data_IF_332543862300
#
_entry.id   IF_332543862300
#
_cell.length_a   1.000
_cell.length_b   1.000
_cell.length_c   1.000
_cell.angle_alpha   90.00
_cell.angle_beta   90.00
_cell.angle_gamma   90.00
#
_symmetry.space_group_name_H-M   'P 1'
#
loop_
_entity.id
_entity.type
_entity.pdbx_description
1 polymer ?
#
# COMPACT_ATOMS: atom_id res chain seq x y z
N UNK A 1 -11.41 -9.01 17.75
CA UNK A 1 -11.94 -8.20 17.10
C UNK A 1 -11.71 -9.03 15.36
N UNK A 2 -12.85 -8.82 14.90
CA UNK A 2 -12.86 -9.86 13.57
C UNK A 2 -12.18 -10.02 13.00
N UNK A 3 -11.64 -11.13 12.24
CA UNK A 3 -10.85 -11.62 10.96
C UNK A 3 -10.87 -11.37 10.38
N UNK A 4 -11.28 -9.55 9.87
CA UNK A 4 -11.50 -9.54 8.24
C UNK A 4 -10.35 -9.28 7.24
N UNK A 5 -10.01 -10.09 6.89
CA UNK A 5 -9.05 -10.50 5.18
C UNK A 5 -8.51 -8.85 4.98
N UNK A 6 -7.27 -8.89 4.89
CA UNK A 6 -6.31 -7.71 3.81
C UNK A 6 -7.20 -8.00 2.58
N UNK A 7 -7.98 -6.58 2.12
CA UNK A 7 -8.20 -6.48 0.68
C UNK A 7 -7.66 -6.25 -0.46
N UNK A 8 -6.80 -7.08 -0.95
CA UNK A 8 -5.93 -7.09 -2.15
C UNK A 8 -6.43 -5.98 -3.41
N UNK A 9 -5.75 -5.23 -3.05
CA UNK A 9 -6.05 -4.00 -4.07
C UNK A 9 -4.73 -3.44 -5.27
N UNK A 10 -4.70 -2.90 -6.33
CA UNK A 10 -3.92 -1.75 -7.10
C UNK A 10 -3.69 -0.78 -6.03
N UNK A 11 -2.17 -0.18 -6.20
CA UNK A 11 -2.19 1.06 -5.44
C UNK A 11 -2.75 2.28 -6.32
N UNK A 12 -3.42 1.66 -7.41
CA UNK A 12 -4.22 3.62 -8.02
C UNK A 12 -5.63 3.15 -7.53
N UNK A 13 -5.88 1.85 -6.89
CA UNK A 13 -7.10 1.83 -6.03
C UNK A 13 -7.40 2.67 -4.88
N UNK A 14 -5.73 3.06 -4.13
CA UNK A 14 -6.35 3.69 -2.81
C UNK A 14 -6.86 5.04 -2.85
N UNK A 15 -7.57 5.11 -3.00
CA UNK A 15 -8.76 6.46 -2.26
C UNK A 15 -9.45 6.52 -1.10
N UNK A 16 -9.57 7.54 -0.68
CA UNK A 16 -10.50 7.67 0.53
C UNK A 16 -11.78 7.52 1.08
N UNK A 17 -12.27 6.54 -0.27
CA UNK A 17 -13.23 5.40 0.00
C UNK A 17 -12.66 4.48 1.05
N UNK A 18 -11.43 3.99 1.28
CA UNK A 18 -10.90 2.85 2.19
C UNK A 18 -10.03 3.42 3.21
N UNK A 19 -10.80 4.32 3.66
CA UNK A 19 -9.99 5.41 4.79
C UNK A 19 -10.08 3.70 6.07
N UNK A 20 -9.39 3.72 6.79
CA UNK A 20 -9.55 2.79 8.03
C UNK A 20 -9.34 1.27 7.49
N UNK A 21 -9.68 0.78 5.98
CA UNK A 21 -9.75 -0.30 5.42
C UNK A 21 -8.31 -1.46 5.59
N UNK A 22 -7.93 -2.50 6.08
CA UNK A 22 -7.11 -3.08 6.48
C UNK A 22 -6.88 -3.85 4.44
N UNK A 23 -5.44 -3.22 4.22
CA UNK A 23 -5.75 -3.50 2.68
C UNK A 23 -3.94 -4.38 2.45
N UNK A 24 -3.73 -5.22 1.31
CA UNK A 24 -2.90 -5.56 0.84
C UNK A 24 -2.49 -4.91 -0.78
N UNK A 25 -1.31 -4.68 -1.00
CA UNK A 25 -0.55 -4.68 -2.96
C UNK A 25 0.30 -4.66 -2.73
N UNK A 26 1.15 -4.47 -3.98
CA UNK A 26 2.34 -4.87 -4.52
C UNK A 26 2.92 -3.64 -4.80
N UNK A 27 4.23 -3.22 -4.81
CA UNK A 27 4.77 -2.09 -5.60
C UNK A 27 6.12 -2.36 -5.44
N UNK A 28 6.38 -1.12 -6.05
CA UNK A 28 7.64 -1.08 -5.78
C UNK A 28 8.76 -0.01 -5.30
N UNK A 29 9.23 0.21 -4.58
CA UNK A 29 10.27 1.09 -3.54
C UNK A 29 11.00 1.68 -4.47
N UNK A 30 10.81 2.60 -4.51
CA UNK A 30 10.91 4.26 -4.83
C UNK A 30 11.97 4.99 -4.24
N UNK A 31 11.99 5.49 -2.63
CA UNK A 31 12.97 6.19 -2.30
C UNK A 31 12.77 5.56 -0.87
N UNK A 32 13.59 5.72 -0.01
CA UNK A 32 14.00 5.68 1.61
C UNK A 32 14.39 6.98 1.98
N UNK A 33 13.76 7.21 3.37
CA UNK A 33 14.57 8.08 3.57
C UNK A 33 15.11 7.69 4.92
N UNK A 34 16.37 7.88 5.55
CA UNK A 34 17.25 7.16 6.54
C UNK A 34 16.78 7.78 7.77
N UNK A 35 15.76 8.81 7.88
CA UNK A 35 15.31 9.42 9.41
C UNK A 35 14.30 9.76 9.39
N UNK A 36 13.80 9.27 8.03
CA UNK A 36 11.89 9.03 8.77
C UNK A 36 11.18 7.67 8.24
N UNK A 37 10.18 7.13 8.91
CA UNK A 37 9.60 5.83 8.90
C UNK A 37 8.90 5.84 7.44
N UNK A 38 9.34 6.74 6.76
CA UNK A 38 8.58 6.55 5.35
C UNK A 38 9.19 5.81 4.17
N UNK A 39 8.40 5.07 3.37
CA UNK A 39 8.72 4.48 2.18
C UNK A 39 8.31 4.72 1.33
N UNK A 40 8.51 5.11 0.36
CA UNK A 40 7.63 5.64 -1.04
C UNK A 40 7.83 4.65 -1.85
N UNK A 41 6.91 3.69 -2.71
CA UNK A 41 5.99 2.63 -3.30
C UNK A 41 6.04 3.38 -4.54
N UNK A 42 5.55 3.25 -5.44
CA UNK A 42 5.55 2.95 -6.87
C UNK A 42 4.86 1.73 -7.54
N UNK A 43 3.54 2.20 -8.03
CA UNK A 43 2.95 1.19 -9.17
C UNK A 43 2.53 2.01 -10.24
N UNK A 44 2.60 1.46 -11.68
CA UNK A 44 2.08 2.06 -13.01
C UNK A 44 2.23 3.66 -12.89
N UNK A 45 2.95 4.44 -12.17
CA UNK A 45 2.69 6.12 -12.17
C UNK A 45 1.93 6.42 -10.89
N UNK A 46 1.38 5.62 -10.29
CA UNK A 46 1.02 5.85 -8.65
C UNK A 46 1.54 5.87 -7.76
N UNK A 47 1.73 6.85 -6.88
CA UNK A 47 2.96 7.17 -5.88
C UNK A 47 1.91 6.75 -4.22
N UNK A 48 2.39 6.32 -3.66
CA UNK A 48 2.22 6.90 -2.12
C UNK A 48 3.16 6.13 -1.04
N UNK A 49 3.48 7.00 -0.31
CA UNK A 49 3.79 6.80 1.51
C UNK A 49 3.58 5.59 1.81
N UNK A 50 4.40 5.09 2.45
CA UNK A 50 4.18 3.72 3.57
C UNK A 50 4.50 4.18 5.02
N UNK A 51 4.08 4.41 5.84
CA UNK A 51 4.44 4.42 6.92
C UNK A 51 4.82 3.16 7.80
N UNK A 52 6.13 2.81 7.88
CA UNK A 52 6.59 1.48 8.43
C UNK A 52 7.16 1.77 9.96
N UNK A 53 6.49 2.64 10.41
CA UNK A 53 6.96 2.93 12.14
C UNK A 53 6.34 1.68 13.38
N UNK A 54 5.38 0.96 13.10
CA UNK A 54 5.41 -0.05 13.05
C UNK A 54 6.37 -1.30 13.13
N UNK A 55 6.25 -1.65 12.50
CA UNK A 55 7.59 -2.72 11.44
C UNK A 55 8.70 -1.85 12.39
N UNK A 56 9.17 -0.92 12.73
CA UNK A 56 10.26 -0.82 12.94
C UNK A 56 10.73 -0.24 14.67
N UNK A 57 9.23 -0.10 15.15
CA UNK A 57 9.48 -0.52 16.55
C UNK A 57 9.66 -1.87 16.70
N UNK A 58 8.93 -2.73 15.87
CA UNK A 58 8.93 -4.17 16.34
C UNK A 58 10.25 -5.41 16.42
N UNK A 59 11.15 -5.07 15.40
CA UNK A 59 12.13 -5.46 14.95
C UNK A 59 13.48 -4.96 14.08
N UNK A 60 14.69 -4.59 14.26
CA UNK A 60 15.90 -3.79 13.91
C UNK A 60 16.49 -4.58 12.61
N UNK A 61 16.26 -6.21 12.55
CA UNK A 61 17.06 -6.71 11.55
C UNK A 61 16.39 -6.82 9.86
N UNK A 62 15.34 -6.71 9.90
CA UNK A 62 14.30 -6.52 8.79
C UNK A 62 14.68 -5.68 7.78
N UNK A 63 14.64 -4.12 8.49
CA UNK A 63 14.40 -2.88 7.90
C UNK A 63 15.38 -2.43 6.59
N UNK A 64 16.63 -3.01 6.96
CA UNK A 64 17.64 -2.83 5.97
C UNK A 64 17.34 -3.60 4.36
N UNK A 65 16.73 -4.62 3.98
CA UNK A 65 16.03 -4.44 2.81
C UNK A 65 14.64 -3.80 2.03
N UNK A 66 14.57 -3.05 3.00
CA UNK A 66 13.74 -2.20 2.22
C UNK A 66 14.73 -1.02 2.21
N UNK A 67 15.43 -0.74 2.32
CA UNK A 67 16.40 0.41 2.21
C UNK A 67 16.93 0.24 0.80
N UNK A 68 17.23 -0.88 -0.13
CA UNK A 68 16.99 -0.81 -1.47
C UNK A 68 16.35 -0.34 -2.22
N UNK A 69 16.76 0.34 -2.84
CA UNK A 69 15.58 1.21 -4.06
C UNK A 69 15.66 0.19 -5.04
N UNK A 70 14.56 0.45 -5.56
CA UNK A 70 13.99 -0.33 -6.91
C UNK A 70 13.25 -2.04 -6.53
N UNK A 71 13.50 -2.90 -5.50
CA UNK A 71 13.52 -3.90 -4.64
C UNK A 71 11.69 -3.85 -4.57
N UNK A 72 10.73 -4.93 -5.07
CA UNK A 72 9.46 -5.00 -5.18
C UNK A 72 8.83 -5.56 -3.47
N UNK A 73 7.57 -5.08 -3.19
CA UNK A 73 7.59 -5.43 -1.59
C UNK A 73 6.27 -5.55 -2.01
N UNK A 74 5.56 -6.38 -1.17
CA UNK A 74 4.06 -6.17 -0.44
C UNK A 74 3.71 -5.91 0.93
N UNK A 75 3.10 -4.79 0.87
CA UNK A 75 2.78 -4.09 1.90
C UNK A 75 1.60 -4.70 2.23
N UNK A 76 0.96 -5.06 4.05
CA UNK A 76 0.11 -4.70 4.37
C UNK A 76 -0.31 -3.60 5.51
N UNK A 77 -1.39 -3.04 5.44
CA UNK A 77 -1.43 -2.05 6.45
C UNK A 77 -3.26 -1.59 6.52
N UNK A 78 -3.22 -0.85 7.30
CA UNK A 78 -4.48 0.52 7.25
C UNK A 78 -3.63 1.52 6.23
N UNK A 79 -5.11 1.77 5.34
CA UNK A 79 -5.11 3.06 4.53
C UNK A 79 -5.74 4.19 5.51
N UNK A 80 -4.97 5.15 5.78
CA UNK A 80 -5.39 6.75 7.00
C UNK A 80 -4.99 7.85 6.28
N UNK A 81 -5.34 8.47 6.56
CA UNK A 81 -5.20 10.10 6.32
C UNK A 81 -3.86 10.73 6.79
N UNK A 82 -2.95 11.58 5.91
CA UNK A 82 -1.75 12.00 6.50
C UNK A 82 -2.55 13.34 7.45
N UNK A 83 -1.80 13.08 8.60
CA UNK A 83 -2.19 14.19 9.67
C UNK A 83 -1.52 15.33 9.16
N UNK A 84 -2.09 16.48 9.96
CA UNK A 84 -1.00 17.89 9.73
C UNK A 84 0.11 17.79 9.58
N UNK A 85 0.84 17.58 10.98
CA UNK A 85 1.91 17.44 11.43
C UNK A 85 2.90 16.22 11.35
N UNK A 86 2.48 15.47 10.40
CA UNK A 86 3.48 14.31 10.17
C UNK A 86 4.15 14.47 8.71
N UNK A 87 5.16 15.08 8.65
CA UNK A 87 6.24 15.68 8.08
C UNK A 87 7.08 14.07 6.87
N UNK A 88 6.08 14.04 5.98
CA UNK A 88 6.38 12.76 4.50
C UNK A 88 7.74 13.50 3.86
N UNK A 89 8.48 12.79 3.89
CA UNK A 89 9.79 13.17 2.64
C UNK A 89 8.84 13.75 1.17
N UNK A 90 9.15 14.60 0.85
CA UNK A 90 7.85 14.84 -0.29
C UNK A 90 9.06 14.35 -1.98
N UNK A 91 8.03 13.68 -2.72
CA UNK A 91 8.09 13.12 -3.96
C UNK A 91 7.27 14.15 -5.18
N UNK A 92 8.55 14.27 -5.74
CA UNK A 92 8.11 15.37 -7.27
C UNK A 92 6.86 15.00 -7.88
N UNK A 93 6.37 15.97 -7.64
CA UNK A 93 5.02 15.88 -8.34
C UNK A 93 3.63 15.31 -7.70
N UNK A 94 3.83 14.79 -6.51
CA UNK A 94 2.67 14.34 -5.82
C UNK A 94 3.03 14.69 -4.48
N UNK A 95 1.73 15.01 -4.30
CA UNK A 95 1.31 16.15 -2.76
C UNK A 95 0.51 14.56 -1.22
N UNK A 96 1.11 14.13 -0.70
CA UNK A 96 0.40 12.93 0.14
C UNK A 96 -0.66 13.44 1.01
N UNK A 97 -1.80 12.84 0.58
CA UNK A 97 -2.85 13.03 1.18
C UNK A 97 -3.53 11.88 1.73
N UNK A 98 -3.03 10.33 1.51
CA UNK A 98 -3.19 9.58 2.00
C UNK A 98 -1.57 8.61 2.08
N UNK A 99 -1.79 7.84 3.26
CA UNK A 99 -0.58 6.58 3.96
C UNK A 99 -0.92 5.49 3.98
N UNK A 100 -0.28 4.31 3.78
CA UNK A 100 -0.61 3.31 3.86
C UNK A 100 0.08 3.11 5.64
N UNK A 101 -0.15 2.74 6.29
CA UNK A 101 -0.06 2.48 7.63
C UNK A 101 0.50 0.46 8.02
N UNK A 102 1.53 0.92 7.28
CA UNK A 102 2.24 -0.81 7.30
C UNK A 102 2.34 -1.33 8.78
N UNK A 103 1.92 -2.70 8.50
CA UNK A 103 2.09 -3.57 10.38
C UNK A 103 3.15 -4.75 9.70
N UNK A 104 2.95 -4.88 7.95
CA UNK A 104 3.78 -6.20 7.41
C UNK A 104 4.21 -5.51 6.14
N UNK A 105 5.89 -5.33 6.02
CA UNK A 105 6.16 -5.49 4.68
C UNK A 105 6.84 -6.46 4.32
N UNK A 106 7.05 -7.20 3.35
CA UNK A 106 7.84 -8.33 2.86
C UNK A 106 8.45 -8.06 1.33
N UNK A 107 9.33 -8.57 0.90
CA UNK A 107 10.13 -8.51 0.00
C UNK A 107 9.34 -9.72 -0.88
N UNK A 108 9.85 -9.47 -2.48
CA UNK A 108 8.81 -10.54 -2.68
C UNK A 108 9.67 -10.16 -4.74
N UNK A 109 10.82 -10.32 -4.51
CA UNK A 109 11.55 -10.32 -5.61
C UNK A 109 12.02 -11.11 -6.79
N UNK A 110 10.57 -12.08 -6.96
CA UNK A 110 10.30 -13.06 -7.96
C UNK A 110 9.08 -12.88 -8.48
N UNK A 111 8.11 -11.88 -7.51
CA UNK A 111 6.45 -12.28 -7.94
C UNK A 111 6.58 -11.28 -9.66
N UNK A 112 5.46 -12.19 -10.61
CA UNK A 112 5.28 -11.90 -11.82
C UNK A 112 3.90 -10.89 -12.03
N UNK A 113 5.12 -9.42 -11.58
CA UNK A 113 4.12 -8.09 -11.06
C UNK A 113 3.02 -8.47 -12.35
N UNK A 114 3.10 -8.30 -13.85
CA UNK A 114 2.12 -8.44 -14.70
C UNK A 114 0.75 -9.26 -14.23
N UNK A 115 1.03 -10.66 -14.47
CA UNK A 115 -0.06 -11.37 -13.47
C UNK A 115 -0.23 -11.34 -12.08
N UNK A 116 0.42 -10.69 -11.28
CA UNK A 116 -0.62 -10.18 -10.15
C UNK A 116 -1.84 -8.90 -10.38
N UNK A 117 -0.99 -8.42 -10.98
CA UNK A 117 -1.85 -6.68 -11.19
C UNK A 117 -2.95 -7.55 -11.99
N UNK A 118 -3.34 -8.24 -13.52
CA UNK A 118 -4.18 -8.97 -13.83
C UNK A 118 -5.31 -9.49 -12.78
N UNK A 119 -4.12 -10.29 -12.12
CA UNK A 119 -5.33 -11.12 -10.90
C UNK A 119 -6.09 -10.36 -9.92
N UNK A 120 -5.71 -8.61 -9.42
CA UNK A 120 -6.44 -8.61 -8.61
C UNK A 120 -7.08 -7.55 -9.60
N UNK A 121 -6.79 -7.00 -10.74
CA UNK A 121 -7.69 -6.15 -11.47
C UNK A 121 -9.37 -7.07 -11.96
N UNK A 122 -9.02 -8.37 -12.19
CA UNK A 122 -10.17 -9.19 -12.27
C UNK A 122 -11.07 -9.30 -10.84
N UNK A 123 -10.00 -9.40 -9.95
CA UNK A 123 -11.14 -9.30 -8.75
C UNK A 123 -11.52 -8.21 -8.29
N UNK A 124 -10.52 -7.10 -8.55
CA UNK A 124 -11.54 -5.81 -8.51
C UNK A 124 -12.99 -5.52 -8.93
N UNK A 125 -13.27 -5.82 -10.31
CA UNK A 125 -13.76 -5.94 -11.25
C UNK A 125 -15.06 -6.39 -10.97
N UNK A 126 -14.89 -8.21 -10.53
CA UNK A 126 -16.26 -9.00 -9.91
C UNK A 126 -16.57 -8.48 -8.72
N UNK A 127 -15.72 -7.85 -7.93
CA UNK A 127 -16.41 -7.15 -6.77
C UNK A 127 -17.38 -5.76 -6.90
N UNK A 128 -16.92 -5.04 -7.85
CA UNK A 128 -17.53 -4.04 -8.46
C UNK A 128 -18.64 -4.07 -9.16
N UNK A 129 -19.01 -5.49 -9.64
CA UNK A 129 -20.34 -5.84 -10.86
C UNK A 129 -21.27 -6.30 -9.52
N UNK A 130 -20.57 -7.10 -8.48
CA UNK A 130 -21.37 -7.57 -7.27
C UNK A 130 -22.24 -6.56 -6.32
N UNK A 131 -21.71 -5.38 -6.51
CA UNK A 131 -21.86 -4.37 -5.78
C UNK A 131 -23.35 -3.63 -6.33
N UNK A 132 -23.25 -3.44 -7.94
CA UNK A 132 -24.00 -2.99 -8.52
C UNK A 132 -25.26 -3.98 -8.82
N UNK A 133 -25.45 -4.75 -8.72
CA UNK A 133 -26.29 -6.01 -8.72
C UNK A 133 -26.87 -5.73 -7.51
N UNK A 134 -26.28 -5.56 -6.36
CA UNK A 134 -27.11 -5.64 -5.22
C UNK A 134 -27.92 -4.53 -5.00
N UNK A 135 -27.05 -3.44 -5.08
CA UNK A 135 -27.81 -1.90 -4.93
C UNK A 135 -29.06 -1.31 -6.21
N UNK A 136 -29.41 -2.81 -7.30
CA UNK A 136 -30.52 -2.53 -8.19
C UNK A 136 -31.74 -3.33 -8.00
N UNK A 137 -31.40 -3.90 -6.67
CA UNK A 137 -33.07 -4.61 -6.06
C UNK A 137 -33.49 -4.13 -4.91
N UNK A 138 -32.75 -2.79 -4.73
CA UNK A 138 -33.28 -2.35 -3.48
C UNK A 138 -34.53 -0.69 -3.63
#
# INVERSE_FOLDING_TARGET
>A
MGRESARVIKLSSVTRALLGQRVRLVARVVRTDPISPFVWIEDEGYYRPVDISVILASDNSSVELFRQPRCHVMVTGYIERLEVDESVPPCPGVEPDLIIRAFLLQSVPHLDLPTWRESVGAREELIERARQIGSSSG
#
